data_IF_938797049592
#
_entry.id   IF_938797049592
#
_cell.length_a   1.000
_cell.length_b   1.000
_cell.length_c   1.000
_cell.angle_alpha   90.00
_cell.angle_beta   90.00
_cell.angle_gamma   90.00
#
_symmetry.space_group_name_H-M   'P 1'
#
loop_
_entity.id
_entity.type
_entity.pdbx_description
1 polymer ?
#
# COMPACT_ATOMS: atom_id res chain seq x y z
N UNK A 1 -55.54 12.05 -24.16
CA UNK A 1 -54.32 11.43 -23.58
C UNK A 1 -53.69 11.67 -22.76
N UNK A 2 -53.84 11.67 -21.36
CA UNK A 2 -52.70 12.04 -20.51
C UNK A 2 -51.20 11.83 -20.76
N UNK A 3 -50.62 13.46 -20.77
CA UNK A 3 -49.23 12.96 -20.62
C UNK A 3 -49.07 13.06 -19.33
N UNK A 4 -48.03 11.61 -19.09
CA UNK A 4 -47.33 11.07 -17.99
C UNK A 4 -46.06 11.71 -18.39
N UNK A 5 -45.84 13.32 -17.46
CA UNK A 5 -44.45 13.39 -17.01
C UNK A 5 -43.56 12.40 -16.67
N UNK A 6 -42.72 11.57 -17.42
CA UNK A 6 -41.51 10.95 -16.79
C UNK A 6 -41.05 11.99 -15.95
N UNK A 7 -40.94 12.04 -14.71
CA UNK A 7 -40.13 12.23 -13.33
C UNK A 7 -39.05 11.61 -13.39
N UNK A 8 -37.86 11.67 -13.81
CA UNK A 8 -36.90 11.12 -13.39
C UNK A 8 -36.56 11.38 -11.61
N UNK A 9 -36.81 10.03 -11.29
CA UNK A 9 -36.71 10.23 -9.64
C UNK A 9 -35.67 10.23 -9.51
N UNK A 10 -34.89 11.12 -9.44
CA UNK A 10 -33.60 11.45 -8.35
C UNK A 10 -32.87 10.88 -7.37
N UNK A 11 -34.36 10.85 -6.29
CA UNK A 11 -34.52 10.32 -5.27
C UNK A 11 -33.89 9.06 -4.66
N UNK A 12 -33.86 7.57 -6.10
CA UNK A 12 -33.60 7.11 -6.05
C UNK A 12 -32.07 6.58 -6.23
N UNK A 13 -31.51 7.36 -6.52
CA UNK A 13 -29.84 7.36 -5.80
C UNK A 13 -29.41 8.46 -5.16
N UNK A 14 -30.32 8.29 -4.24
CA UNK A 14 -29.85 9.01 -2.69
C UNK A 14 -28.32 7.89 -1.81
N UNK A 15 -28.27 7.07 -2.50
CA UNK A 15 -27.19 6.30 -1.34
C UNK A 15 -25.95 6.97 -2.40
N UNK A 16 -24.41 6.84 -1.83
CA UNK A 16 -23.17 6.99 -1.94
C UNK A 16 -23.07 5.69 -3.43
N UNK A 17 -23.30 5.90 -4.77
CA UNK A 17 -22.79 4.61 -5.54
C UNK A 17 -21.68 5.20 -6.12
N UNK A 18 -20.30 5.20 -5.46
CA UNK A 18 -19.11 4.94 -5.91
C UNK A 18 -18.34 3.83 -6.13
N UNK A 19 -18.22 4.13 -7.80
CA UNK A 19 -17.69 2.64 -8.48
C UNK A 19 -15.98 2.84 -8.04
N UNK A 20 -14.90 2.16 -7.69
CA UNK A 20 -14.18 2.83 -7.55
C UNK A 20 -13.51 1.74 -8.90
N UNK A 21 -12.76 2.45 -9.46
CA UNK A 21 -12.26 1.71 -11.20
C UNK A 21 -10.57 1.67 -11.20
N UNK A 22 -9.84 2.49 -11.15
CA UNK A 22 -8.79 2.08 -11.55
C UNK A 22 -7.40 3.44 -10.61
N UNK A 23 -6.03 3.17 -10.78
CA UNK A 23 -5.14 4.01 -10.32
C UNK A 23 -5.13 4.95 -11.84
N UNK A 24 -5.21 6.22 -11.71
CA UNK A 24 -4.96 7.38 -12.79
C UNK A 24 -3.59 7.55 -13.12
N UNK A 25 -2.92 7.73 -11.82
CA UNK A 25 -1.68 7.72 -11.86
C UNK A 25 -0.88 7.58 -10.47
N UNK A 26 0.55 7.63 -10.33
CA UNK A 26 1.05 7.81 -9.59
C UNK A 26 2.73 7.90 -9.55
N UNK A 27 3.20 8.73 -8.24
CA UNK A 27 4.69 9.66 -8.14
C UNK A 27 5.43 8.75 -6.48
N UNK A 28 6.73 8.97 -6.85
CA UNK A 28 7.55 8.30 -5.72
C UNK A 28 8.57 9.54 -5.39
N UNK A 29 8.27 9.55 -4.06
CA UNK A 29 9.48 10.76 -3.00
C UNK A 29 9.94 10.53 -2.12
N UNK A 30 11.32 10.51 -2.63
CA UNK A 30 12.49 10.22 -1.57
C UNK A 30 12.24 11.58 -0.16
N UNK A 31 12.26 11.38 1.08
CA UNK A 31 12.42 12.32 1.97
C UNK A 31 11.57 13.40 2.24
N UNK A 32 10.03 12.87 1.25
CA UNK A 32 9.10 13.90 0.61
C UNK A 32 9.13 14.74 -0.14
N UNK A 33 10.57 15.13 -0.22
CA UNK A 33 10.52 16.88 -1.42
C UNK A 33 10.95 16.11 -2.95
N UNK A 34 11.81 14.50 -3.08
CA UNK A 34 12.91 14.60 -4.15
C UNK A 34 11.82 13.19 -5.29
N UNK A 35 11.48 13.49 -6.25
CA UNK A 35 10.84 12.63 -7.04
C UNK A 35 11.84 11.46 -7.83
N UNK A 36 11.62 10.36 -7.61
CA UNK A 36 12.35 9.21 -8.11
C UNK A 36 11.29 9.18 -9.62
N UNK A 37 12.58 8.95 -10.40
CA UNK A 37 12.51 8.99 -11.52
C UNK A 37 12.74 7.28 -12.25
N UNK A 38 11.23 6.35 -12.28
CA UNK A 38 11.37 5.11 -12.35
C UNK A 38 9.94 5.06 -13.52
N UNK A 39 10.16 3.53 -13.22
CA UNK A 39 9.27 2.76 -14.35
C UNK A 39 7.37 2.25 -13.17
N UNK A 40 7.95 1.88 -12.28
CA UNK A 40 7.02 0.91 -12.23
C UNK A 40 7.36 0.61 -10.08
N UNK A 41 6.15 0.19 -9.73
CA UNK A 41 6.81 -0.07 -8.23
C UNK A 41 5.60 -0.94 -8.12
N UNK A 42 6.18 -2.54 -7.11
CA UNK A 42 5.36 -3.50 -6.51
C UNK A 42 5.07 -2.94 -4.81
N UNK A 43 4.04 -2.66 -4.66
CA UNK A 43 3.97 -2.42 -3.15
C UNK A 43 3.57 -3.21 -2.40
N UNK A 44 3.78 -3.38 -0.60
CA UNK A 44 4.18 -4.48 0.11
C UNK A 44 3.22 -5.39 0.07
N UNK A 45 3.15 -6.83 0.10
CA UNK A 45 2.26 -7.51 0.73
C UNK A 45 2.10 -7.74 2.27
N UNK A 46 0.93 -7.87 2.52
CA UNK A 46 1.45 -8.06 3.84
C UNK A 46 0.62 -9.54 4.27
N UNK A 47 1.23 -10.25 4.81
CA UNK A 47 1.24 -11.73 5.02
C UNK A 47 1.44 -11.90 6.57
N UNK A 48 0.90 -12.79 7.42
CA UNK A 48 0.81 -12.86 8.64
C UNK A 48 1.30 -14.11 9.37
N UNK A 49 2.15 -13.95 9.90
CA UNK A 49 2.30 -15.42 10.57
C UNK A 49 1.53 -16.16 11.46
N UNK A 50 1.35 -17.20 11.08
CA UNK A 50 0.60 -18.01 11.60
C UNK A 50 0.88 -19.50 12.21
N UNK A 51 0.23 -19.85 13.55
CA UNK A 51 0.07 -20.73 14.00
C UNK A 51 -1.34 -21.64 14.23
N UNK A 52 -0.89 -23.26 14.14
CA UNK A 52 -1.93 -24.34 14.11
C UNK A 52 -2.52 -24.56 14.97
N UNK A 53 -3.56 -24.31 15.25
CA UNK A 53 -4.55 -24.83 16.67
C UNK A 53 -4.95 -26.29 16.56
N UNK A 54 -4.60 -26.92 17.07
CA UNK A 54 -5.80 -28.23 16.79
C UNK A 54 -6.24 -29.22 19.14
N UNK A 55 -6.98 -30.01 18.67
CA UNK A 55 -7.60 -30.76 19.91
C UNK A 55 -8.54 -31.11 20.55
N UNK A 56 -9.48 -31.37 21.53
CA UNK A 56 -10.62 -31.42 21.98
C UNK A 56 -11.09 -30.00 21.73
N UNK A 57 -12.96 -29.97 21.47
CA UNK A 57 -13.13 -29.11 20.85
C UNK A 57 -13.18 -27.96 19.62
N UNK A 58 -12.07 -29.00 19.05
CA UNK A 58 -11.67 -28.11 17.73
C UNK A 58 -11.81 -29.34 16.53
N UNK A 59 -12.66 -29.11 15.28
CA UNK A 59 -13.14 -30.38 14.37
C UNK A 59 -12.29 -30.15 13.58
N UNK A 60 -10.77 -29.94 14.16
CA UNK A 60 -9.48 -30.50 12.79
C UNK A 60 -8.47 -29.17 12.91
N UNK A 61 -7.81 -28.63 12.00
CA UNK A 61 -6.59 -27.78 12.24
C UNK A 61 -7.07 -26.31 11.77
N UNK A 62 -6.89 -25.34 12.83
CA UNK A 62 -7.39 -24.03 12.53
C UNK A 62 -5.80 -23.35 12.12
N UNK A 63 -5.53 -22.31 11.06
CA UNK A 63 -3.90 -21.78 10.87
C UNK A 63 -4.92 -20.30 11.40
N UNK A 64 -4.48 -19.86 12.91
CA UNK A 64 -4.24 -18.47 13.26
C UNK A 64 -3.53 -17.62 13.29
N UNK A 65 -3.40 -16.49 12.71
CA UNK A 65 -2.25 -15.61 12.78
C UNK A 65 -1.91 -15.12 14.43
N UNK A 66 -0.46 -14.66 14.13
CA UNK A 66 -0.11 -14.53 15.74
C UNK A 66 -0.22 -12.99 15.74
N UNK A 67 -1.23 -12.10 16.59
CA UNK A 67 -1.41 -10.81 16.48
C UNK A 67 -0.33 -9.58 16.45
N UNK A 68 -0.49 -9.05 15.16
CA UNK A 68 0.39 -8.36 15.01
C UNK A 68 1.98 -8.70 14.52
N UNK A 69 2.07 -10.00 14.58
CA UNK A 69 3.19 -10.63 13.51
C UNK A 69 2.94 -11.04 12.34
N UNK A 70 3.78 -10.33 11.57
CA UNK A 70 3.76 -9.92 9.89
C UNK A 70 4.98 -10.56 9.26
N UNK A 71 5.06 -11.57 8.61
CA UNK A 71 6.26 -12.12 7.98
C UNK A 71 7.09 -10.59 7.02
N UNK A 72 7.81 -10.73 6.34
CA UNK A 72 8.46 -10.42 5.18
C UNK A 72 7.91 -9.28 4.48
N UNK A 73 8.10 -8.00 4.70
CA UNK A 73 7.31 -7.42 3.83
C UNK A 73 8.35 -6.93 2.63
N UNK A 74 8.22 -7.12 1.42
CA UNK A 74 9.03 -6.37 0.14
C UNK A 74 8.36 -5.18 -0.76
N UNK A 75 9.32 -4.24 -1.35
CA UNK A 75 8.96 -3.00 -1.66
C UNK A 75 9.62 -3.21 -3.51
N UNK A 76 9.21 -3.90 -4.20
CA UNK A 76 10.29 -3.72 -5.36
C UNK A 76 9.94 -2.62 -6.40
N UNK A 77 10.94 -1.73 -6.75
CA UNK A 77 11.07 -0.74 -7.78
C UNK A 77 12.05 -1.33 -9.18
N UNK A 78 10.82 -1.03 -10.02
CA UNK A 78 11.88 -1.32 -11.43
C UNK A 78 12.15 0.17 -12.27
N UNK A 79 13.38 0.07 -12.71
CA UNK A 79 14.08 1.22 -13.43
C UNK A 79 14.23 1.11 -14.75
N UNK A 80 13.84 1.73 -15.41
CA UNK A 80 14.44 1.65 -17.18
C UNK A 80 16.04 1.58 -17.28
N UNK A 81 16.35 2.90 -16.94
CA UNK A 81 18.02 2.93 -17.14
C UNK A 81 18.52 3.00 -15.10
N UNK A 82 19.86 2.25 -15.16
CA UNK A 82 20.87 2.56 -14.07
C UNK A 82 21.00 4.24 -13.71
N UNK A 83 20.76 4.90 -12.86
CA UNK A 83 21.10 5.97 -12.64
C UNK A 83 21.31 6.01 -11.58
N UNK A 84 21.61 7.95 -10.68
CA UNK A 84 21.59 7.72 -8.72
C UNK A 84 20.72 7.35 -8.46
N UNK A 85 19.43 7.48 -8.64
CA UNK A 85 18.28 6.83 -7.59
C UNK A 85 18.73 5.42 -7.41
N UNK A 86 19.04 4.66 -7.97
CA UNK A 86 18.81 3.11 -7.98
C UNK A 86 20.17 2.87 -6.79
N UNK A 87 21.27 3.51 -7.36
CA UNK A 87 22.33 3.80 -6.18
C UNK A 87 22.39 3.76 -5.25
N UNK A 88 21.92 5.19 -4.84
CA UNK A 88 20.92 5.65 -3.54
C UNK A 88 20.17 4.45 -3.00
N UNK A 89 19.48 3.98 -3.52
CA UNK A 89 18.67 3.12 -2.80
C UNK A 89 19.06 2.09 -2.50
N UNK A 90 20.53 1.40 -2.86
CA UNK A 90 20.83 0.24 -2.44
C UNK A 90 21.79 0.89 -1.41
N UNK A 91 22.46 2.03 -0.81
CA UNK A 91 22.86 2.26 0.68
C UNK A 91 22.46 1.79 1.38
N UNK A 92 23.44 0.90 2.03
CA UNK A 92 23.12 0.14 3.87
C UNK A 92 22.50 1.05 4.66
N UNK A 93 21.71 1.47 4.50
CA UNK A 93 20.78 2.58 5.67
C UNK A 93 19.44 2.83 5.49
N UNK A 94 18.46 3.17 6.01
CA UNK A 94 16.99 2.99 6.22
C UNK A 94 16.63 4.32 5.14
N UNK A 95 16.01 4.04 4.23
CA UNK A 95 15.24 4.98 2.72
C UNK A 95 13.91 4.90 3.53
N UNK A 96 13.56 6.20 3.23
CA UNK A 96 11.81 7.08 3.28
C UNK A 96 11.77 7.37 2.49
N UNK A 97 10.13 6.38 1.75
CA UNK A 97 9.55 6.60 0.43
C UNK A 97 8.57 6.45 0.02
N UNK A 98 7.85 7.73 -0.33
CA UNK A 98 6.15 8.26 0.03
C UNK A 98 5.94 7.95 -2.02
N UNK A 99 4.90 6.71 -1.85
CA UNK A 99 4.23 6.43 -2.92
C UNK A 99 3.15 7.71 -3.00
N UNK A 100 2.68 8.32 -4.05
CA UNK A 100 1.57 8.95 -3.80
C UNK A 100 0.59 8.39 -5.26
N UNK A 101 -0.80 7.87 -5.14
CA UNK A 101 -1.63 7.62 -5.62
C UNK A 101 -2.87 8.77 -5.70
N UNK A 102 -3.04 8.59 -7.46
CA UNK A 102 -4.34 9.17 -7.65
C UNK A 102 -5.66 8.23 -8.31
N UNK A 103 -6.53 7.77 -7.26
CA UNK A 103 -7.47 6.73 -8.08
C UNK A 103 -8.57 7.63 -8.44
N UNK A 104 -9.36 6.57 -9.35
CA UNK A 104 -10.17 6.96 -10.49
C UNK A 104 -11.75 6.65 -9.70
N UNK A 105 -12.64 7.63 -9.69
CA UNK A 105 -14.21 7.16 -8.86
C UNK A 105 -15.20 7.57 -9.91
N UNK A 106 -15.87 6.47 -9.68
CA UNK A 106 -17.23 7.50 -10.86
C UNK A 106 -18.65 7.14 -9.95
N UNK A 107 -18.82 7.85 -9.50
CA UNK A 107 -20.61 8.14 -8.84
C UNK A 107 -21.66 8.29 -9.33
N UNK A 108 -22.03 7.18 -10.10
CA UNK A 108 -23.43 7.11 -10.22
C UNK A 108 -24.29 7.59 -10.16
N UNK A 109 -24.43 8.12 -8.93
CA UNK A 109 -25.66 8.89 -8.52
C UNK A 109 -25.40 10.55 -9.10
N UNK A 110 -24.66 11.17 -9.20
CA UNK A 110 -24.13 12.06 -10.20
C UNK A 110 -23.65 11.96 -11.61
N UNK A 111 -23.51 11.29 -11.40
CA UNK A 111 -22.36 10.79 -13.39
C UNK A 111 -21.21 11.81 -13.23
N UNK A 112 -20.10 11.83 -11.82
CA UNK A 112 -19.71 12.45 -11.80
C UNK A 112 -18.20 11.80 -11.98
N UNK A 113 -17.20 11.91 -12.56
CA UNK A 113 -15.91 10.98 -12.47
C UNK A 113 -15.09 11.75 -10.61
N UNK A 114 -14.85 10.98 -9.81
CA UNK A 114 -14.04 11.82 -8.55
C UNK A 114 -12.69 11.28 -8.53
N UNK A 115 -11.46 11.96 -8.03
CA UNK A 115 -10.19 11.34 -7.48
C UNK A 115 -10.51 10.93 -6.15
N UNK A 116 -9.94 10.28 -5.96
CA UNK A 116 -9.20 9.77 -4.54
C UNK A 116 -8.36 9.85 -4.45
N UNK A 117 -7.34 10.28 -3.38
CA UNK A 117 -6.15 10.46 -3.17
C UNK A 117 -6.24 9.03 -2.48
N UNK A 118 -4.24 8.54 -2.45
CA UNK A 118 -3.99 7.35 -1.71
C UNK A 118 -2.50 7.91 -1.75
N UNK A 119 -1.91 7.58 -0.25
CA UNK A 119 -0.49 7.77 0.03
C UNK A 119 -0.05 6.83 0.94
N UNK A 120 0.97 5.87 0.09
CA UNK A 120 1.81 4.89 1.16
C UNK A 120 3.37 5.45 1.37
N UNK A 121 3.78 5.63 2.60
CA UNK A 121 4.69 5.67 2.96
C UNK A 121 5.13 4.10 3.77
N UNK A 122 6.48 4.31 3.20
CA UNK A 122 7.12 3.01 3.59
C UNK A 122 8.78 3.74 4.04
N UNK A 123 9.29 3.12 5.02
CA UNK A 123 10.82 3.06 5.81
C UNK A 123 11.05 1.14 5.25
N UNK A 124 12.24 1.67 4.58
CA UNK A 124 12.94 0.14 4.45
C UNK A 124 14.41 0.05 4.14
N UNK A 125 15.21 -1.39 3.83
CA UNK A 125 16.33 -1.38 4.09
C UNK A 125 16.40 -2.17 2.67
N UNK A 126 17.81 -1.80 1.84
CA UNK A 126 18.12 -2.29 0.60
C UNK A 126 18.16 -3.73 0.65
N UNK A 127 17.51 -4.59 0.07
CA UNK A 127 17.77 -6.25 0.13
C UNK A 127 18.44 -6.71 -1.00
N UNK A 128 17.64 -5.92 -2.05
CA UNK A 128 18.72 -6.46 -3.19
C UNK A 128 18.42 -5.34 -4.13
N UNK A 129 19.64 -5.74 -5.26
CA UNK A 129 19.64 -4.76 -6.71
C UNK A 129 20.48 -5.19 -7.55
N UNK A 130 19.16 -4.96 -8.50
CA UNK A 130 19.50 -5.55 -10.09
C UNK A 130 19.89 -4.62 -11.10
N UNK A 131 21.38 -4.68 -11.43
CA UNK A 131 21.94 -3.78 -12.08
C UNK A 131 21.15 -3.55 -13.59
N UNK A 132 20.67 -4.27 -13.60
CA UNK A 132 19.81 -5.06 -15.28
C UNK A 132 20.90 -4.74 -16.52
N UNK A 133 20.62 -5.14 -17.49
CA UNK A 133 22.19 -5.13 -18.95
C UNK A 133 22.47 -3.68 -19.54
N UNK A 134 23.69 -3.88 -20.28
CA UNK A 134 23.92 -2.81 -21.34
C UNK A 134 23.80 -3.57 -22.45
N UNK A 135 23.10 -3.06 -23.07
CA UNK A 135 22.41 -3.46 -24.29
C UNK A 135 22.51 -2.03 -25.24
N UNK A 136 22.99 -1.69 -26.37
CA UNK A 136 23.08 -0.78 -27.37
C UNK A 136 21.46 0.12 -27.78
N UNK A 137 20.91 0.58 -27.32
CA UNK A 137 19.61 0.80 -27.90
C UNK A 137 18.20 0.28 -27.57
N UNK A 138 18.63 -0.21 -26.08
CA UNK A 138 17.67 -0.98 -25.33
C UNK A 138 17.58 -0.22 -23.80
N UNK A 139 16.50 -1.03 -22.65
CA UNK A 139 16.25 -0.46 -21.63
C UNK A 139 17.23 -1.66 -21.04
N UNK A 140 17.95 -0.94 -19.77
CA UNK A 140 18.32 -1.63 -18.78
C UNK A 140 17.72 -2.90 -18.09
N UNK A 141 16.73 -2.29 -17.72
CA UNK A 141 15.46 -3.11 -16.98
C UNK A 141 16.44 -3.29 -15.28
N UNK A 142 16.86 -2.19 -14.85
CA UNK A 142 17.58 -2.40 -13.36
C UNK A 142 16.30 -2.59 -12.13
N UNK A 143 16.16 -3.22 -11.46
CA UNK A 143 15.75 -3.52 -10.12
C UNK A 143 15.91 -3.00 -8.70
N UNK A 144 15.48 -2.96 -7.60
CA UNK A 144 15.59 -2.19 -6.26
C UNK A 144 14.62 -3.07 -5.29
N UNK A 145 15.34 -4.11 -4.55
CA UNK A 145 13.88 -4.55 -3.61
C UNK A 145 14.84 -4.24 -2.24
N UNK A 146 13.66 -3.30 -1.45
CA UNK A 146 13.55 -2.92 -0.19
C UNK A 146 12.99 -3.88 0.75
N UNK A 147 13.56 -4.64 1.97
CA UNK A 147 12.96 -5.11 3.02
C UNK A 147 12.04 -4.35 3.76
N UNK A 148 10.57 -3.87 4.41
CA UNK A 148 9.78 -3.09 4.50
C UNK A 148 9.97 -2.95 6.00
N UNK A 149 10.54 -1.81 7.08
CA UNK A 149 10.21 -2.23 8.45
C UNK A 149 8.88 -1.38 8.63
N UNK A 150 8.74 -0.51 8.09
CA UNK A 150 7.37 0.22 8.84
C UNK A 150 6.66 0.54 7.12
N UNK A 151 5.31 0.16 7.55
CA UNK A 151 4.46 1.19 6.44
C UNK A 151 3.50 1.81 6.93
N UNK A 152 2.85 2.96 6.11
CA UNK A 152 1.39 3.76 6.55
C UNK A 152 0.38 3.54 5.21
N UNK A 153 -0.39 3.47 5.00
CA UNK A 153 -1.37 3.83 4.19
C UNK A 153 -2.41 4.71 4.43
N UNK A 154 -2.29 5.92 4.00
CA UNK A 154 -3.59 7.12 4.36
C UNK A 154 -4.38 7.34 2.87
N UNK A 155 -5.32 6.84 3.14
CA UNK A 155 -6.38 6.93 1.89
C UNK A 155 -7.32 8.59 1.99
N UNK A 156 -7.36 9.60 1.37
CA UNK A 156 -8.23 10.77 1.46
C UNK A 156 -7.89 11.37 2.95
N UNK A 157 -6.21 11.63 2.92
CA UNK A 157 -5.91 12.08 4.58
C UNK A 157 -6.36 11.28 5.35
N UNK A 158 -7.23 10.16 5.69
CA UNK A 158 -7.20 9.11 6.87
C UNK A 158 -6.13 8.29 6.80
N UNK A 159 -5.90 8.14 8.46
CA UNK A 159 -4.78 6.36 8.07
C UNK A 159 -5.94 5.12 8.35
N UNK A 160 -5.36 4.47 7.20
CA UNK A 160 -5.97 3.16 6.96
C UNK A 160 -5.49 2.18 7.93
N UNK A 161 -4.13 1.97 7.18
CA UNK A 161 -3.18 0.48 7.98
C UNK A 161 -1.67 1.36 8.39
N UNK A 162 -1.31 1.29 9.27
CA UNK A 162 0.22 1.77 9.96
C UNK A 162 0.23 0.01 10.77
N UNK A 163 1.67 -0.37 9.97
CA UNK A 163 2.69 -1.10 10.79
C UNK A 163 3.91 -1.21 10.87
N UNK A 164 4.26 -0.95 12.24
CA UNK A 164 5.27 -0.63 12.88
C UNK A 164 6.11 -1.67 14.03
N UNK A 165 7.14 -2.54 12.61
CA UNK A 165 8.02 -3.58 13.26
C UNK A 165 8.66 -3.60 14.48
N UNK A 166 9.15 -2.32 14.55
CA UNK A 166 10.28 -2.32 15.60
C UNK A 166 9.41 -1.36 16.88
N UNK A 167 8.22 -0.77 16.58
CA UNK A 167 7.22 0.03 17.86
C UNK A 167 6.34 -0.74 17.66
N UNK A 168 6.39 -2.15 17.51
CA UNK A 168 5.19 -2.82 17.99
C UNK A 168 3.76 -1.88 17.89
N UNK A 169 3.54 -1.61 16.38
CA UNK A 169 2.97 -1.27 15.90
C UNK A 169 2.01 -1.56 14.55
N UNK A 170 0.56 -2.53 14.84
CA UNK A 170 -0.65 -2.92 14.16
C UNK A 170 -1.67 -2.41 14.00
N UNK A 171 -1.77 -1.60 13.40
CA UNK A 171 -2.95 -0.23 12.98
C UNK A 171 -3.80 -0.47 12.07
N UNK A 172 -4.58 -0.93 11.77
CA UNK A 172 -6.28 -1.06 10.44
C UNK A 172 -7.24 -0.47 11.12
N UNK A 173 -7.75 -0.08 10.00
CA UNK A 173 -9.18 0.85 10.19
C UNK A 173 -9.87 1.18 11.53
N UNK A 174 -8.59 1.92 12.25
CA UNK A 174 -9.26 2.33 13.41
C UNK A 174 -9.19 1.53 14.91
N UNK A 175 -8.30 0.19 14.36
CA UNK A 175 -7.96 -0.78 15.26
C UNK A 175 -6.58 -0.75 15.97
N UNK A 176 -5.92 -0.50 16.81
CA UNK A 176 -4.75 -1.24 16.85
C UNK A 176 -4.62 -2.48 17.96
N UNK A 177 -3.91 -3.36 16.79
CA UNK A 177 -4.23 -4.91 17.42
C UNK A 177 -2.56 -4.84 18.17
N UNK A 178 -2.13 -4.16 18.65
CA UNK A 178 -0.50 -4.33 19.32
C UNK A 178 -1.03 -3.28 20.70
N UNK A 179 -2.14 -2.51 21.01
CA UNK A 179 -1.62 -1.64 22.08
C UNK A 179 -1.31 -2.76 23.40
N UNK A 180 -2.92 -3.47 23.16
CA UNK A 180 -2.84 -4.60 24.29
C UNK A 180 -0.67 -5.53 24.94
N UNK A 181 -0.54 -5.44 23.68
CA UNK A 181 0.99 -5.84 23.82
C UNK A 181 1.83 -4.94 23.99
N UNK A 182 2.02 -3.84 23.76
CA UNK A 182 2.92 -2.63 24.07
C UNK A 182 2.41 -2.40 25.75
N UNK A 183 1.15 -2.52 26.34
CA UNK A 183 1.07 -2.08 27.40
C UNK A 183 1.70 -3.15 28.22
N UNK A 184 1.47 -4.24 28.01
CA UNK A 184 1.85 -5.86 29.03
C UNK A 184 3.86 -5.93 28.98
N UNK A 185 4.38 -5.11 27.79
CA UNK A 185 5.43 -5.12 27.86
C UNK A 185 5.81 -3.97 28.53
N UNK A 186 5.35 -3.27 28.84
CA UNK A 186 5.70 -1.67 29.62
C UNK A 186 6.36 -0.68 28.65
N UNK A 187 6.00 -0.89 27.68
CA UNK A 187 5.97 -0.03 25.85
C UNK A 187 5.01 1.47 26.30
#
# INVERSE_FOLDING_TARGET
MKNQAFAFDLQRFAGVNTVRDKLINFEVFKGGNRKLGMADVTLPSISYKTATISGAGIGGEIEMPTPGQTESMETEISWRTLNEDVTELLAMRSQDLEFRGANEQYDAATGEIKVQTVKVNIRGLAKKGDLGSLKPADHMDSKTTLEVTYIKVTIDGVRKVEIDKLNYIHFVDGVDYLADVRKALGL
#
